data_IF_874586617261
#
_entry.id   IF_874586617261
#
_cell.length_a   1.000
_cell.length_b   1.000
_cell.length_c   1.000
_cell.angle_alpha   90.00
_cell.angle_beta   90.00
_cell.angle_gamma   90.00
#
_symmetry.space_group_name_H-M   'P 1'
#
loop_
_entity.id
_entity.type
_entity.pdbx_description
1 polymer ?
#
# COMPACT_ATOMS: atom_id res chain seq x y z
N UNK A 1 -21.32 45.99 -25.22
CA UNK A 1 -21.06 45.12 -24.41
C UNK A 1 -19.76 44.76 -23.59
N UNK A 2 -18.99 44.72 -24.79
CA UNK A 2 -17.50 44.15 -24.50
C UNK A 2 -16.82 45.09 -22.86
N UNK A 3 -17.15 45.94 -22.99
CA UNK A 3 -16.47 46.89 -21.76
C UNK A 3 -16.84 46.17 -20.96
N UNK A 4 -18.25 45.87 -20.45
CA UNK A 4 -18.85 45.49 -19.14
C UNK A 4 -18.50 44.26 -19.17
N UNK A 5 -18.21 42.90 -20.11
CA UNK A 5 -17.52 42.03 -19.68
C UNK A 5 -16.03 42.04 -19.02
N UNK A 6 -15.31 42.90 -19.53
CA UNK A 6 -14.16 43.26 -19.16
C UNK A 6 -13.77 43.54 -17.49
N UNK A 7 -15.12 44.95 -17.28
CA UNK A 7 -15.36 44.95 -15.84
C UNK A 7 -15.15 44.24 -14.95
N UNK A 8 -16.68 43.28 -15.69
CA UNK A 8 -16.84 42.09 -14.71
C UNK A 8 -15.81 41.68 -14.18
N UNK A 9 -14.71 40.84 -15.23
CA UNK A 9 -13.60 40.09 -15.23
C UNK A 9 -12.76 40.38 -13.99
N UNK A 10 -12.57 42.23 -14.79
CA UNK A 10 -11.75 42.70 -13.65
C UNK A 10 -12.44 42.88 -12.02
N UNK A 11 -13.26 43.18 -12.02
CA UNK A 11 -14.63 43.20 -10.56
C UNK A 11 -13.83 41.28 -10.13
N UNK A 12 -14.26 40.55 -10.68
CA UNK A 12 -13.89 39.18 -10.00
C UNK A 12 -13.11 38.30 -9.71
N UNK A 13 -11.94 39.32 -10.68
CA UNK A 13 -10.28 38.91 -10.40
C UNK A 13 -9.80 40.26 -9.13
N UNK A 14 -10.78 41.64 -8.26
CA UNK A 14 -10.31 41.65 -8.11
C UNK A 14 -11.02 41.70 -6.21
N UNK A 15 -12.07 40.56 -6.60
CA UNK A 15 -12.68 39.85 -5.76
C UNK A 15 -11.96 38.30 -5.05
N UNK A 16 -11.65 37.94 -6.51
CA UNK A 16 -10.88 36.77 -6.04
C UNK A 16 -9.16 37.11 -5.37
N UNK A 17 -8.74 38.14 -5.55
CA UNK A 17 -7.94 38.67 -5.16
C UNK A 17 -7.86 39.23 -3.66
N UNK A 18 -9.14 39.42 -2.88
CA UNK A 18 -9.40 39.59 -1.62
C UNK A 18 -9.34 38.73 -0.98
N UNK A 19 -9.81 37.22 -0.99
CA UNK A 19 -10.23 35.91 -0.58
C UNK A 19 -8.61 35.38 -0.06
N UNK A 20 -8.41 35.68 1.44
CA UNK A 20 -7.63 35.03 2.01
C UNK A 20 -7.30 33.82 2.44
N UNK A 21 -7.12 32.82 1.75
CA UNK A 21 -6.72 31.17 2.07
C UNK A 21 -5.19 30.98 2.50
N UNK A 22 -5.64 30.16 3.83
CA UNK A 22 -4.47 29.31 3.71
C UNK A 22 -3.98 27.93 3.90
N UNK A 23 -3.69 27.27 3.66
CA UNK A 23 -3.75 25.87 3.98
C UNK A 23 -3.23 25.21 5.37
N UNK A 24 -3.73 24.58 5.96
CA UNK A 24 -3.68 23.85 6.92
C UNK A 24 -3.18 22.36 7.14
N UNK A 25 -3.26 21.51 6.42
CA UNK A 25 -2.98 20.41 6.09
C UNK A 25 -3.31 19.91 4.78
N UNK A 26 -2.19 18.81 4.18
CA UNK A 26 -2.36 18.32 3.01
C UNK A 26 -2.14 16.77 3.04
N UNK A 27 -3.07 16.04 2.94
CA UNK A 27 -2.94 14.41 2.45
C UNK A 27 -2.56 14.22 1.45
N UNK A 28 -1.48 13.39 0.99
CA UNK A 28 -0.92 13.08 -0.62
C UNK A 28 -1.23 11.45 -0.98
N UNK A 29 -1.51 11.04 -1.52
CA UNK A 29 -1.74 9.69 -1.63
C UNK A 29 -1.50 9.21 -3.46
N UNK A 30 -0.57 8.54 -3.67
CA UNK A 30 -0.27 8.26 -5.03
C UNK A 30 -0.12 6.73 -5.36
N UNK A 31 -0.32 6.66 -6.56
CA UNK A 31 0.09 4.90 -6.95
C UNK A 31 1.96 4.83 -7.18
N UNK A 32 2.67 3.85 -7.22
CA UNK A 32 3.70 3.53 -7.53
C UNK A 32 4.16 3.98 -8.96
N UNK A 33 4.91 4.46 -9.40
CA UNK A 33 5.56 4.63 -10.73
C UNK A 33 5.59 3.55 -11.87
N UNK A 34 6.11 3.86 -12.84
CA UNK A 34 6.08 3.01 -14.04
C UNK A 34 6.80 1.57 -13.89
N UNK A 35 6.65 0.15 -13.99
CA UNK A 35 7.10 -1.11 -13.17
C UNK A 35 7.37 -1.60 -14.42
N UNK A 36 7.87 -3.25 -14.05
CA UNK A 36 7.99 -4.17 -14.81
C UNK A 36 6.84 -4.89 -14.73
N UNK A 37 6.49 -5.93 -15.38
CA UNK A 37 5.05 -6.77 -15.32
C UNK A 37 5.43 -7.71 -13.96
N UNK A 38 4.09 -7.35 -12.88
CA UNK A 38 4.24 -8.47 -11.98
C UNK A 38 3.79 -9.50 -11.73
N UNK A 39 3.57 -10.35 -12.93
CA UNK A 39 2.76 -11.36 -12.33
C UNK A 39 3.04 -12.47 -14.03
N UNK A 40 2.75 -13.67 -14.07
CA UNK A 40 2.48 -14.29 -15.28
C UNK A 40 3.88 -14.62 -15.97
N UNK A 41 5.09 -14.60 -15.48
CA UNK A 41 6.36 -14.58 -16.11
C UNK A 41 6.34 -15.94 -16.13
N UNK A 42 7.00 -16.35 -17.33
CA UNK A 42 7.46 -18.21 -17.50
C UNK A 42 8.80 -18.23 -16.74
N UNK A 43 9.19 -19.54 -16.67
CA UNK A 43 10.52 -20.28 -15.86
C UNK A 43 11.84 -19.49 -16.28
N UNK A 44 11.57 -19.03 -17.54
CA UNK A 44 12.42 -18.06 -18.61
C UNK A 44 12.60 -16.66 -18.51
N UNK A 45 11.73 -15.99 -17.54
CA UNK A 45 11.72 -14.62 -17.29
C UNK A 45 10.86 -13.90 -17.99
N UNK A 46 10.21 -14.44 -19.33
CA UNK A 46 9.32 -14.13 -20.27
C UNK A 46 7.82 -13.71 -20.00
N UNK A 47 7.77 -12.49 -20.35
CA UNK A 47 5.94 -11.67 -20.07
C UNK A 47 5.76 -12.43 -21.30
N UNK A 48 4.00 -12.63 -21.38
CA UNK A 48 3.23 -12.34 -22.73
C UNK A 48 3.48 -12.31 -24.16
N UNK A 49 3.88 -11.15 -24.25
CA UNK A 49 4.53 -10.85 -25.49
C UNK A 49 6.24 -11.56 -25.89
N UNK A 50 6.41 -12.45 -24.92
CA UNK A 50 7.69 -12.93 -25.22
C UNK A 50 9.12 -11.82 -24.95
N UNK A 51 9.03 -10.70 -23.96
CA UNK A 51 10.07 -10.16 -23.44
C UNK A 51 10.18 -10.74 -22.26
N UNK A 52 11.78 -10.77 -22.24
CA UNK A 52 12.58 -10.95 -20.72
C UNK A 52 12.64 -9.86 -20.11
N UNK A 53 12.42 -10.16 -18.37
CA UNK A 53 12.61 -9.33 -17.97
C UNK A 53 13.50 -9.80 -16.53
N UNK A 54 14.47 -9.14 -15.71
CA UNK A 54 15.51 -9.11 -15.22
C UNK A 54 14.49 -9.41 -13.80
N UNK A 55 13.85 -8.18 -13.57
CA UNK A 55 13.02 -8.24 -12.39
C UNK A 55 11.54 -8.55 -12.28
N UNK A 56 10.84 -8.87 -11.63
CA UNK A 56 9.47 -9.06 -11.35
C UNK A 56 9.00 -7.78 -10.72
N UNK A 57 8.19 -7.01 -10.92
CA UNK A 57 7.30 -5.83 -10.43
C UNK A 57 8.05 -4.70 -9.91
N UNK A 58 9.07 -4.35 -10.58
CA UNK A 58 10.48 -3.44 -9.35
C UNK A 58 10.27 -2.04 -10.78
N UNK A 59 9.99 -1.30 -9.78
CA UNK A 59 9.90 0.12 -10.18
C UNK A 59 10.71 0.32 -11.45
N UNK A 60 11.07 1.34 -12.72
CA UNK A 60 11.78 1.01 -13.78
C UNK A 60 12.33 2.76 -13.55
N UNK A 61 13.94 2.83 -14.10
CA UNK A 61 14.02 4.20 -14.26
C UNK A 61 12.85 5.48 -15.19
N UNK A 62 11.83 5.02 -15.56
CA UNK A 62 10.64 6.04 -16.16
C UNK A 62 9.76 6.43 -14.94
N UNK A 63 9.63 5.09 -13.92
CA UNK A 63 8.94 5.22 -12.81
C UNK A 63 9.58 6.47 -11.89
N UNK A 64 10.89 5.86 -11.33
CA UNK A 64 11.58 6.93 -10.44
C UNK A 64 11.37 8.30 -11.53
N UNK A 65 11.55 8.61 -11.93
CA UNK A 65 11.49 10.31 -12.98
C UNK A 65 10.32 10.21 -12.54
N UNK A 66 8.91 9.85 -12.96
CA UNK A 66 7.90 10.24 -12.35
C UNK A 66 7.36 10.69 -11.39
N UNK A 67 7.99 10.31 -10.76
CA UNK A 67 8.11 10.34 -8.92
C UNK A 67 9.16 11.47 -8.61
N UNK A 68 10.37 11.87 -9.18
CA UNK A 68 11.16 12.86 -8.77
C UNK A 68 10.50 13.98 -9.47
N UNK A 69 9.71 13.97 -10.61
CA UNK A 69 8.66 15.34 -11.11
C UNK A 69 7.74 15.24 -10.11
N UNK A 70 7.06 14.92 -10.11
CA UNK A 70 5.62 14.47 -8.74
C UNK A 70 6.66 15.03 -7.23
N UNK A 71 7.54 15.06 -7.59
CA UNK A 71 7.88 15.93 -5.60
C UNK A 71 8.07 17.12 -5.84
N UNK A 72 8.70 17.40 -7.48
CA UNK A 72 9.50 18.67 -7.42
C UNK A 72 8.16 19.81 -8.01
N UNK A 73 6.64 18.75 -8.42
CA UNK A 73 5.87 19.62 -8.85
C UNK A 73 5.42 20.05 -7.11
N UNK A 74 5.38 19.15 -6.02
CA UNK A 74 4.77 18.95 -4.69
C UNK A 74 5.90 20.41 -3.97
N UNK A 75 7.03 20.21 -4.45
CA UNK A 75 7.77 21.43 -3.64
C UNK A 75 7.40 22.61 -4.21
N UNK A 76 7.14 22.91 -5.47
CA UNK A 76 6.58 24.35 -5.81
C UNK A 76 5.45 24.76 -5.46
N UNK A 77 4.44 23.56 -5.44
CA UNK A 77 3.03 23.87 -5.18
C UNK A 77 3.08 24.03 -3.14
N UNK A 78 3.84 24.09 -2.56
CA UNK A 78 3.62 23.75 -1.48
C UNK A 78 5.13 24.69 -0.55
N UNK A 79 5.60 25.68 -1.86
CA UNK A 79 6.69 26.13 -0.68
C UNK A 79 6.48 27.21 0.47
N UNK A 80 5.36 27.68 0.18
CA UNK A 80 4.92 28.44 1.18
C UNK A 80 3.95 27.90 2.58
N UNK A 81 3.76 26.90 2.40
CA UNK A 81 3.09 26.25 3.48
C UNK A 81 3.91 25.20 4.03
N UNK A 82 5.46 24.60 3.31
CA UNK A 82 6.11 23.86 4.10
C UNK A 82 7.26 24.81 4.79
N UNK A 83 8.16 24.09 5.69
CA UNK A 83 9.83 24.41 5.98
C UNK A 83 10.48 23.91 4.80
N UNK A 84 11.51 25.04 4.36
CA UNK A 84 12.67 25.03 3.28
C UNK A 84 13.37 23.71 3.66
N UNK A 85 13.39 23.03 4.33
CA UNK A 85 13.74 21.69 4.68
C UNK A 85 13.19 20.80 5.57
N UNK A 86 13.10 19.53 5.17
CA UNK A 86 12.70 18.50 6.27
C UNK A 86 12.48 18.34 7.68
N UNK A 87 11.56 18.29 8.27
CA UNK A 87 11.12 18.63 9.67
C UNK A 87 9.83 17.14 9.58
N UNK A 88 10.56 16.25 10.95
CA UNK A 88 9.69 15.32 11.10
C UNK A 88 8.58 15.42 11.80
N UNK A 89 8.44 16.02 12.34
CA UNK A 89 7.13 16.91 12.66
C UNK A 89 5.91 17.60 11.80
N UNK A 90 6.96 17.79 10.50
CA UNK A 90 5.66 18.53 9.52
C UNK A 90 5.16 17.69 8.58
N UNK A 91 6.41 16.47 8.27
CA UNK A 91 5.76 15.85 7.14
C UNK A 91 5.93 14.34 7.83
N UNK A 92 5.26 13.41 7.53
CA UNK A 92 5.11 12.51 7.56
C UNK A 92 4.89 11.08 6.34
N UNK A 93 5.21 10.12 6.19
CA UNK A 93 5.86 9.33 4.85
C UNK A 93 5.51 8.05 5.24
N UNK A 94 4.44 7.19 4.49
CA UNK A 94 3.89 5.79 4.43
C UNK A 94 4.08 5.53 3.31
N UNK A 95 4.31 4.16 3.24
CA UNK A 95 4.50 3.34 2.15
C UNK A 95 4.00 2.16 2.61
N UNK A 96 3.60 1.08 1.54
CA UNK A 96 3.39 -0.43 1.64
C UNK A 96 4.68 -1.17 1.79
N UNK A 97 4.76 -2.06 2.01
CA UNK A 97 6.14 -3.20 1.92
C UNK A 97 6.13 -3.44 0.53
N UNK A 98 6.34 -2.93 -0.23
CA UNK A 98 6.63 -2.79 -1.83
C UNK A 98 7.92 -2.27 -2.14
N UNK A 99 8.93 -3.24 -2.85
CA UNK A 99 10.12 -1.99 -3.13
C UNK A 99 9.83 -1.04 -4.00
N UNK A 100 8.57 -1.47 -5.03
CA UNK A 100 8.21 -0.42 -6.09
C UNK A 100 7.32 0.98 -5.44
N UNK A 101 6.98 0.90 -4.30
CA UNK A 101 6.37 2.05 -3.80
C UNK A 101 7.40 2.40 -2.78
N UNK A 102 8.19 1.88 -2.06
CA UNK A 102 9.34 2.47 -1.29
C UNK A 102 10.00 3.24 -2.34
N UNK A 103 10.43 2.92 -3.53
CA UNK A 103 11.45 3.49 -4.28
C UNK A 103 10.47 4.83 -4.98
N UNK A 104 9.48 4.74 -5.16
CA UNK A 104 8.60 5.45 -5.70
C UNK A 104 8.41 7.16 -4.55
N UNK A 105 8.07 6.72 -3.50
CA UNK A 105 8.58 7.65 -2.01
C UNK A 105 9.54 8.22 -2.00
N UNK A 106 10.57 7.34 -2.38
CA UNK A 106 11.96 7.91 -2.33
C UNK A 106 12.41 8.73 -3.68
N UNK A 107 11.78 8.41 -4.74
CA UNK A 107 12.26 9.21 -5.83
C UNK A 107 11.35 10.61 -5.25
N UNK A 108 9.90 10.24 -4.86
CA UNK A 108 9.20 11.53 -4.95
C UNK A 108 10.25 12.43 -3.63
N UNK A 109 9.98 12.47 -2.55
CA UNK A 109 11.05 12.93 -1.62
C UNK A 109 12.51 13.37 -1.75
N UNK A 110 13.19 13.03 -3.02
CA UNK A 110 13.84 13.59 -3.54
C UNK A 110 14.34 14.79 -4.58
N UNK A 111 12.82 15.05 -5.04
CA UNK A 111 11.79 16.24 -5.73
C UNK A 111 11.65 16.99 -4.81
N UNK A 112 10.66 16.82 -4.12
CA UNK A 112 10.06 17.59 -3.08
C UNK A 112 11.57 18.22 -1.46
N UNK A 113 12.18 17.13 -1.70
CA UNK A 113 13.68 18.74 -1.17
C UNK A 113 14.90 18.73 -2.10
N UNK A 114 14.69 18.62 -2.96
CA UNK A 114 15.67 18.71 -3.55
C UNK A 114 16.74 20.11 -3.72
N UNK A 115 17.89 20.57 -3.20
CA UNK A 115 18.43 21.34 -3.22
C UNK A 115 17.77 22.16 -1.71
N UNK A 116 17.16 21.25 -0.84
CA UNK A 116 16.81 21.46 0.33
C UNK A 116 17.52 20.79 1.62
N UNK A 117 18.50 20.54 1.69
CA UNK A 117 19.57 19.65 1.98
C UNK A 117 20.20 20.48 3.34
N UNK A 118 20.16 20.13 4.63
CA UNK A 118 21.34 21.03 5.84
C UNK A 118 22.40 20.62 5.23
N UNK A 119 23.13 22.25 5.39
CA UNK A 119 24.81 21.91 5.31
C UNK A 119 25.42 21.64 6.45
N UNK A 120 26.58 21.24 6.53
CA UNK A 120 27.69 21.23 7.62
C UNK A 120 28.56 21.94 7.83
N UNK A 121 28.67 22.08 8.97
CA UNK A 121 29.56 23.07 9.79
C UNK A 121 31.10 22.94 9.14
N UNK A 122 31.52 23.72 9.54
CA UNK A 122 32.96 23.44 9.03
C UNK A 122 33.65 22.64 10.29
N UNK A 123 33.38 23.15 11.66
CA UNK A 123 33.77 21.79 12.87
C UNK A 123 33.02 20.76 13.04
N UNK A 124 32.21 20.22 12.01
CA UNK A 124 31.34 19.16 11.78
C UNK A 124 32.18 17.89 10.71
N UNK A 125 32.65 18.92 9.85
CA UNK A 125 33.41 18.29 8.47
C UNK A 125 34.46 17.29 9.31
N UNK A 126 35.07 17.33 10.21
CA UNK A 126 36.15 16.13 10.27
C UNK A 126 34.89 14.60 11.09
N UNK A 127 33.63 15.34 11.44
CA UNK A 127 33.39 13.93 12.18
C UNK A 127 31.90 13.24 10.94
N UNK A 128 32.20 14.10 9.81
CA UNK A 128 31.32 13.08 8.33
C UNK A 128 31.90 12.44 8.28
N UNK A 129 33.32 11.87 8.27
CA UNK A 129 34.34 10.80 7.51
C UNK A 129 33.81 9.49 8.74
N UNK A 130 33.18 8.39 8.50
CA UNK A 130 32.89 7.54 9.15
C UNK A 130 34.46 6.81 9.69
N UNK A 131 34.65 7.03 11.33
CA UNK A 131 35.69 6.48 11.67
C UNK A 131 36.21 5.37 11.82
N UNK A 132 37.50 4.54 11.34
CA UNK A 132 37.96 3.42 11.19
C UNK A 132 38.05 2.68 9.56
N UNK A 133 37.44 4.11 9.06
CA UNK A 133 37.30 3.45 7.34
C UNK A 133 38.58 4.21 6.75
N UNK A 134 39.43 3.60 6.02
CA UNK A 134 40.27 4.43 5.13
C UNK A 134 39.55 4.99 4.06
N UNK A 135 39.41 5.86 3.54
CA UNK A 135 38.72 6.49 2.71
C UNK A 135 39.49 6.45 1.59
N UNK A 136 39.32 6.04 0.63
CA UNK A 136 40.49 5.59 -0.86
C UNK A 136 40.63 7.03 -1.66
N UNK A 137 41.09 7.09 -2.58
CA UNK A 137 41.43 8.65 -3.14
C UNK A 137 40.24 9.21 -3.74
N UNK A 138 39.34 8.26 -4.44
CA UNK A 138 37.63 8.17 -4.97
C UNK A 138 36.67 9.19 -4.24
N UNK A 139 36.75 8.53 -3.10
CA UNK A 139 35.67 8.90 -1.92
C UNK A 139 36.71 10.53 -1.29
N UNK A 140 37.63 9.98 -1.56
CA UNK A 140 38.10 11.75 -0.83
C UNK A 140 37.77 12.44 -1.96
N UNK A 141 37.56 12.35 -3.30
CA UNK A 141 37.54 12.99 -3.92
C UNK A 141 35.90 13.72 -4.17
N UNK A 142 34.74 13.03 -4.00
CA UNK A 142 33.73 12.89 -3.53
C UNK A 142 33.31 14.00 -2.43
N UNK A 143 33.95 13.71 -1.39
CA UNK A 143 33.80 14.11 0.04
C UNK A 143 34.76 15.77 -0.57
N UNK A 144 35.11 16.14 -1.25
CA UNK A 144 35.71 17.38 -1.56
C UNK A 144 34.48 18.12 -2.56
N UNK A 145 34.26 17.24 -3.57
CA UNK A 145 32.85 17.96 -4.31
C UNK A 145 31.54 18.23 -3.59
N UNK A 146 31.14 17.70 -2.17
CA UNK A 146 30.19 17.50 -1.61
C UNK A 146 30.47 19.02 -0.42
N UNK A 147 31.79 19.17 -0.88
CA UNK A 147 32.01 20.89 0.42
C UNK A 147 31.34 20.65 1.83
N UNK A 148 30.19 21.42 1.81
CA UNK A 148 29.66 21.72 2.78
C UNK A 148 28.10 20.69 2.63
N UNK A 149 27.98 20.21 1.24
CA UNK A 149 26.66 19.07 1.46
C UNK A 149 26.27 18.06 1.95
N UNK A 150 25.74 18.01 2.87
CA UNK A 150 25.50 16.10 3.47
C UNK A 150 25.34 15.32 2.62
N UNK A 151 24.83 15.46 1.75
CA UNK A 151 24.50 14.46 0.55
C UNK A 151 24.05 14.93 -0.99
N UNK A 152 25.20 14.48 -2.17
CA UNK A 152 24.66 15.34 -3.18
C UNK A 152 23.97 15.69 -3.80
N UNK A 153 23.51 16.67 -4.44
CA UNK A 153 22.80 18.06 -4.80
C UNK A 153 22.37 18.19 -3.69
N UNK A 154 22.81 18.47 -2.63
CA UNK A 154 21.99 18.85 -1.64
C UNK A 154 20.67 18.29 -1.16
N UNK A 155 20.40 17.21 -1.43
CA UNK A 155 18.67 16.43 -1.03
C UNK A 155 18.75 15.99 0.10
N UNK A 156 17.91 16.26 1.06
CA UNK A 156 17.20 15.90 2.70
C UNK A 156 17.11 14.19 2.42
N UNK A 157 17.68 13.91 3.87
CA UNK A 157 17.09 12.01 3.48
C UNK A 157 15.88 12.02 4.34
N UNK A 158 14.80 11.91 4.22
CA UNK A 158 13.18 11.57 4.41
C UNK A 158 13.12 10.38 4.72
N UNK A 159 13.00 10.26 5.94
CA UNK A 159 12.40 8.50 6.62
C UNK A 159 10.74 8.35 5.72
N UNK A 160 10.65 6.85 5.66
CA UNK A 160 9.82 6.20 5.04
C UNK A 160 8.91 5.31 5.91
N UNK A 161 8.01 5.27 6.51
CA UNK A 161 7.54 4.33 7.68
C UNK A 161 6.67 3.51 6.54
N UNK A 162 6.89 2.35 7.21
CA UNK A 162 6.49 1.17 5.99
C UNK A 162 5.31 0.66 7.46
N UNK A 163 4.23 0.36 6.47
CA UNK A 163 2.95 -0.41 7.22
C UNK A 163 3.57 -1.97 7.33
N UNK A 164 3.56 -2.61 8.80
CA UNK A 164 3.35 -4.10 8.45
C UNK A 164 2.11 -4.73 8.08
N UNK A 165 2.52 -5.53 7.47
CA UNK A 165 1.46 -6.80 6.56
C UNK A 165 0.55 -7.11 7.46
N UNK A 166 1.36 -7.97 8.93
CA UNK A 166 0.30 -8.29 9.93
C UNK A 166 -0.21 -6.98 11.29
N UNK A 167 -0.06 -5.81 10.54
CA UNK A 167 -1.18 -5.57 11.51
C UNK A 167 -2.20 -4.56 10.47
N UNK A 168 -3.08 -5.62 9.65
CA UNK A 168 -3.95 -5.34 8.87
C UNK A 168 -3.77 -3.83 8.40
N UNK A 169 -2.79 -3.52 7.58
CA UNK A 169 -2.68 -2.51 6.95
C UNK A 169 -4.21 -2.26 5.82
N UNK A 170 -5.50 -2.10 6.17
CA UNK A 170 -6.08 -1.80 5.10
C UNK A 170 -5.68 -0.29 4.52
N UNK A 171 -4.83 0.71 5.06
CA UNK A 171 -4.69 2.22 4.42
C UNK A 171 -4.20 2.27 3.06
N UNK A 172 -3.36 1.26 2.47
CA UNK A 172 -2.48 1.46 1.46
C UNK A 172 -2.67 0.30 0.55
N UNK A 173 -3.46 -0.66 0.92
CA UNK A 173 -3.33 -1.62 -0.23
C UNK A 173 -4.88 -2.58 0.17
N UNK A 174 -5.94 -3.32 -0.45
CA UNK A 174 -7.12 -4.06 -0.17
C UNK A 174 -6.24 -5.19 0.42
N UNK A 175 -7.13 -5.71 2.05
CA UNK A 175 -6.61 -6.65 2.44
C UNK A 175 -6.01 -7.84 1.72
N UNK A 176 -5.00 -8.74 1.60
CA UNK A 176 -4.75 -9.61 1.32
C UNK A 176 -5.16 -10.95 2.03
N UNK A 177 -5.20 -10.78 3.22
CA UNK A 177 -5.63 -11.52 4.17
C UNK A 177 -7.30 -11.78 4.69
N UNK A 178 -7.83 -10.89 4.17
CA UNK A 178 -9.48 -10.96 4.03
C UNK A 178 -10.31 -11.77 3.42
N UNK A 179 -10.80 -13.48 3.30
CA UNK A 179 -10.97 -14.14 2.67
C UNK A 179 -12.54 -14.07 2.02
N UNK A 180 -13.60 -13.02 2.87
CA UNK A 180 -14.72 -12.36 1.79
C UNK A 180 -14.51 -11.44 0.75
N UNK A 181 -13.43 -11.09 1.04
CA UNK A 181 -12.61 -9.61 0.02
C UNK A 181 -12.62 -10.75 -1.29
N UNK A 182 -11.03 -11.40 -0.78
CA UNK A 182 -11.04 -12.64 -2.19
C UNK A 182 -11.84 -13.11 -2.89
N UNK A 183 -13.14 -13.50 -1.87
CA UNK A 183 -14.10 -14.61 -2.75
C UNK A 183 -15.51 -13.82 -3.22
N UNK A 184 -15.50 -12.73 -3.09
CA UNK A 184 -16.78 -11.73 -3.79
C UNK A 184 -15.37 -10.76 -4.81
N UNK A 185 -14.00 -11.23 -5.03
CA UNK A 185 -13.40 -10.15 -5.85
C UNK A 185 -13.29 -11.36 -6.99
N UNK A 186 -13.13 -12.68 -6.35
CA UNK A 186 -13.12 -13.52 -7.40
C UNK A 186 -14.61 -14.41 -8.40
N UNK A 187 -15.59 -13.83 -7.25
CA UNK A 187 -17.26 -13.81 -7.54
C UNK A 187 -17.43 -12.88 -8.81
N UNK A 188 -16.80 -11.59 -8.59
CA UNK A 188 -17.15 -10.29 -9.63
C UNK A 188 -16.15 -10.54 -10.48
N UNK A 189 -14.98 -10.55 -10.80
CA UNK A 189 -14.31 -10.73 -12.34
C UNK A 189 -14.35 -12.39 -13.05
N UNK A 190 -15.40 -12.94 -12.31
CA UNK A 190 -16.01 -14.22 -13.21
C UNK A 190 -17.82 -14.25 -13.56
N UNK A 191 -17.70 -12.79 -13.41
CA UNK A 191 -19.50 -12.09 -13.66
C UNK A 191 -19.60 -12.43 -15.09
N UNK A 192 -20.86 -11.97 -15.44
CA UNK A 192 -21.70 -12.10 -16.74
C UNK A 192 -21.31 -10.88 -17.27
N UNK A 193 -21.03 -9.97 -16.68
CA UNK A 193 -20.57 -8.41 -17.00
C UNK A 193 -18.96 -8.57 -17.49
N UNK A 194 -18.08 -9.02 -16.46
CA UNK A 194 -16.71 -9.15 -16.84
C UNK A 194 -16.48 -10.28 -17.67
N UNK A 195 -17.37 -11.46 -17.79
CA UNK A 195 -17.07 -12.37 -19.37
C UNK A 195 -17.30 -11.68 -21.01
N UNK A 196 -18.35 -10.28 -20.80
CA UNK A 196 -18.82 -9.78 -21.85
C UNK A 196 -17.42 -8.76 -22.20
N UNK A 197 -16.97 -8.18 -21.11
CA UNK A 197 -15.72 -6.94 -21.46
C UNK A 197 -14.45 -7.95 -22.15
N UNK A 198 -14.59 -9.15 -22.14
CA UNK A 198 -13.51 -10.37 -22.20
C UNK A 198 -13.67 -10.36 -23.95
N UNK A 199 -15.26 -10.75 -23.89
CA UNK A 199 -15.65 -11.15 -25.16
C UNK A 199 -15.64 -10.20 -25.95
N UNK A 200 -15.94 -8.77 -25.90
CA UNK A 200 -15.69 -7.70 -26.38
C UNK A 200 -14.36 -7.49 -27.06
N UNK A 201 -13.36 -7.68 -26.09
CA UNK A 201 -11.93 -7.49 -26.26
C UNK A 201 -11.19 -8.51 -27.07
N UNK A 202 -11.85 -9.82 -27.46
CA UNK A 202 -11.48 -10.88 -28.28
C UNK A 202 -11.75 -10.56 -29.42
N UNK A 203 -13.22 -10.61 -29.71
CA UNK A 203 -14.05 -9.56 -30.68
C UNK A 203 -13.19 -8.60 -31.59
N UNK A 204 -12.59 -7.77 -31.21
CA UNK A 204 -11.54 -6.17 -31.48
C UNK A 204 -10.50 -6.51 -31.86
N UNK A 205 -9.46 -7.70 -30.76
CA UNK A 205 -8.19 -7.91 -30.83
C UNK A 205 -7.93 -9.62 -30.74
N UNK A 206 -8.45 -10.42 -30.52
CA UNK A 206 -8.37 -11.97 -30.31
C UNK A 206 -7.53 -12.51 -31.82
N UNK A 207 -8.20 -12.35 -32.60
CA UNK A 207 -7.65 -13.66 -33.66
C UNK A 207 -5.89 -12.56 -34.22
N UNK A 208 -5.87 -11.51 -34.14
CA UNK A 208 -4.16 -10.90 -34.42
C UNK A 208 -3.93 -11.12 -33.18
N UNK A 209 -3.87 -11.13 -31.84
CA UNK A 209 -3.29 -11.33 -30.98
C UNK A 209 -3.08 -12.70 -30.81
N UNK A 210 -3.50 -13.79 -31.24
CA UNK A 210 -3.15 -15.18 -30.94
C UNK A 210 -2.74 -15.24 -32.84
N UNK A 211 -2.77 -14.31 -33.76
CA UNK A 211 -1.45 -14.72 -34.69
C UNK A 211 -0.35 -14.35 -34.28
N UNK A 212 -0.38 -13.11 -33.22
CA UNK A 212 1.19 -12.64 -32.91
C UNK A 212 1.65 -13.52 -31.68
N UNK A 213 0.55 -14.00 -30.68
CA UNK A 213 1.09 -14.87 -29.69
C UNK A 213 1.94 -16.22 -30.42
N UNK A 214 1.81 -17.07 -31.43
CA UNK A 214 1.87 -17.95 -31.89
C UNK A 214 3.25 -18.06 -32.68
N UNK A 215 3.74 -16.50 -33.02
CA UNK A 215 4.74 -16.78 -33.57
C UNK A 215 5.68 -16.28 -32.84
N UNK A 216 5.15 -15.18 -31.91
CA UNK A 216 6.06 -14.70 -31.16
C UNK A 216 5.95 -14.66 -29.40
N UNK A 217 5.18 -15.11 -29.10
CA UNK A 217 4.77 -15.48 -27.90
C UNK A 217 5.53 -16.36 -26.79
N UNK A 218 5.14 -16.11 -25.84
CA UNK A 218 5.42 -17.49 -24.84
C UNK A 218 4.69 -18.35 -24.76
N UNK A 219 4.80 -19.51 -25.18
CA UNK A 219 3.86 -20.70 -25.21
C UNK A 219 3.73 -21.24 -24.48
N UNK A 220 4.14 -21.20 -22.98
CA UNK A 220 3.52 -21.91 -21.77
C UNK A 220 2.12 -21.23 -21.11
N UNK A 221 2.34 -19.69 -21.43
CA UNK A 221 0.89 -18.61 -21.42
C UNK A 221 0.17 -18.61 -21.85
N UNK A 222 -0.38 -19.12 -23.04
CA UNK A 222 -1.44 -18.76 -24.35
C UNK A 222 -1.61 -19.66 -24.97
N UNK A 223 -0.92 -21.26 -24.61
CA UNK A 223 -1.70 -22.54 -25.49
C UNK A 223 -2.85 -22.32 -25.12
N UNK A 224 -3.82 -22.16 -24.55
CA UNK A 224 -5.68 -22.53 -23.97
C UNK A 224 -5.77 -21.62 -24.88
N UNK A 225 -6.72 -22.58 -26.14
CA UNK A 225 -7.51 -21.12 -27.34
C UNK A 225 -8.58 -20.30 -26.79
N UNK A 226 -8.78 -20.33 -25.55
CA UNK A 226 -9.78 -20.03 -24.92
C UNK A 226 -8.74 -18.92 -23.92
N UNK A 227 -7.93 -18.27 -24.09
CA UNK A 227 -7.34 -17.32 -22.91
C UNK A 227 -8.49 -16.19 -22.91
N UNK A 228 -8.39 -15.48 -24.27
CA UNK A 228 -9.22 -14.30 -23.58
C UNK A 228 -10.60 -14.00 -23.75
N UNK A 229 -10.89 -15.43 -23.22
CA UNK A 229 -12.40 -15.94 -22.61
C UNK A 229 -12.52 -15.39 -21.19
N UNK A 230 -11.10 -15.33 -20.46
CA UNK A 230 -11.62 -14.69 -19.36
C UNK A 230 -10.87 -13.39 -19.35
N UNK A 231 -12.20 -12.95 -18.18
CA UNK A 231 -11.69 -11.27 -18.28
C UNK A 231 -10.19 -11.33 -17.55
N UNK A 232 -9.81 -12.08 -16.54
CA UNK A 232 -8.26 -12.12 -15.62
C UNK A 232 -7.68 -11.96 -16.25
N UNK A 233 -7.72 -13.08 -17.55
CA UNK A 233 -6.25 -13.47 -18.62
C UNK A 233 -6.29 -12.33 -19.49
N UNK A 234 -7.15 -11.91 -19.78
CA UNK A 234 -7.61 -10.13 -20.98
C UNK A 234 -6.55 -9.52 -19.79
N UNK A 235 -7.01 -8.75 -17.99
CA UNK A 235 -6.80 -7.78 -17.60
C UNK A 235 -5.41 -8.34 -17.32
N UNK A 236 -4.90 -9.34 -17.11
CA UNK A 236 -3.34 -9.50 -16.81
C UNK A 236 -2.07 -9.46 -18.31
N UNK A 237 -2.96 -9.79 -19.44
CA UNK A 237 -2.33 -9.05 -20.63
C UNK A 237 -2.11 -7.95 -20.72
N UNK A 238 -3.45 -6.91 -20.68
CA UNK A 238 -3.23 -5.62 -20.65
C UNK A 238 -2.09 -5.15 -19.34
N UNK A 239 -2.10 -5.32 -18.25
CA UNK A 239 -1.27 -5.26 -17.20
C UNK A 239 0.22 -5.47 -18.23
N UNK A 240 0.50 -6.42 -18.70
CA UNK A 240 1.96 -6.70 -19.13
C UNK A 240 2.34 -5.53 -20.06
N UNK A 241 1.40 -5.43 -21.13
CA UNK A 241 1.60 -4.65 -22.23
C UNK A 241 1.29 -3.73 -22.01
N UNK A 242 0.48 -2.82 -20.83
CA UNK A 242 0.71 -1.51 -20.68
C UNK A 242 2.74 -1.39 -19.92
N UNK A 243 2.77 -1.98 -18.88
CA UNK A 243 4.49 -1.95 -18.24
C UNK A 243 5.34 -2.30 -19.43
N UNK A 244 4.94 -2.63 -20.55
CA UNK A 244 6.10 -2.87 -21.62
C UNK A 244 5.93 -1.38 -22.58
N UNK A 245 4.69 -0.94 -23.05
CA UNK A 245 4.48 0.04 -23.92
C UNK A 245 5.11 1.43 -22.69
N UNK A 246 4.88 1.41 -21.90
CA UNK A 246 5.32 2.26 -20.79
C UNK A 246 6.70 2.73 -20.75
N UNK A 247 7.68 1.41 -20.37
CA UNK A 247 8.60 1.31 -20.17
C UNK A 247 9.68 1.66 -21.59
N UNK A 248 9.12 1.47 -22.83
CA UNK A 248 9.89 1.51 -24.38
C UNK A 248 8.81 1.26 -25.23
N UNK A 249 7.75 1.92 -25.68
CA UNK A 249 6.89 2.20 -26.66
C UNK A 249 7.44 2.25 -27.91
N UNK A 250 9.14 1.69 -28.37
CA UNK A 250 9.89 1.36 -29.74
C UNK A 250 10.30 0.16 -29.68
N UNK A 251 9.94 -0.47 -28.45
CA UNK A 251 10.71 -2.00 -28.30
C UNK A 251 10.16 -2.67 -29.82
N UNK A 252 11.08 -3.61 -29.82
CA UNK A 252 10.71 -4.37 -31.29
C UNK A 252 9.62 -5.23 -30.56
N UNK A 253 9.38 -6.18 -29.80
CA UNK A 253 8.48 -6.75 -29.50
C UNK A 253 7.02 -6.06 -29.45
N UNK A 254 6.87 -4.80 -29.01
CA UNK A 254 5.58 -3.87 -29.22
C UNK A 254 5.75 -3.12 -30.86
N UNK A 255 6.69 -3.17 -31.02
CA UNK A 255 6.65 -2.88 -32.75
C UNK A 255 5.78 -4.29 -33.59
N UNK A 256 6.12 -4.99 -32.95
CA UNK A 256 5.66 -6.71 -34.10
C UNK A 256 4.29 -6.58 -33.48
N UNK A 257 3.75 -5.87 -33.12
CA UNK A 257 1.73 -5.76 -32.59
C UNK A 257 1.52 -5.32 -34.28
N UNK A 258 1.82 -3.57 -34.21
CA UNK A 258 1.57 -3.45 -35.78
C UNK A 258 1.82 -3.88 -36.91
N UNK A 259 2.69 -5.14 -36.91
CA UNK A 259 3.06 -5.74 -38.09
C UNK A 259 1.73 -6.76 -38.33
N UNK A 260 1.03 -6.96 -37.25
CA UNK A 260 -0.18 -7.83 -37.25
C UNK A 260 -1.87 -6.70 -37.31
N UNK A 261 -1.54 -5.48 -37.92
CA UNK A 261 -2.41 -4.42 -37.35
C UNK A 261 -3.64 -4.26 -36.56
N UNK A 262 -2.52 -4.19 -35.14
CA UNK A 262 -2.94 -4.09 -33.87
C UNK A 262 -2.59 -2.31 -33.49
N UNK A 263 -3.60 -1.30 -33.68
CA UNK A 263 -3.63 0.16 -33.29
C UNK A 263 -2.87 -0.12 -32.19
N UNK A 264 -1.48 0.51 -31.44
CA UNK A 264 -1.06 0.67 -30.62
C UNK A 264 -1.90 1.31 -29.49
N UNK A 265 -2.10 2.51 -29.67
CA UNK A 265 -2.95 3.63 -29.39
C UNK A 265 -4.39 3.10 -29.00
N UNK A 266 -5.12 2.40 -29.94
CA UNK A 266 -6.16 2.20 -29.77
C UNK A 266 -6.47 0.69 -28.61
N UNK A 267 -5.26 0.41 -29.15
CA UNK A 267 -4.67 -0.94 -27.93
C UNK A 267 -4.46 -0.70 -26.26
N UNK A 268 -3.70 0.91 -26.40
CA UNK A 268 -3.13 0.74 -25.27
C UNK A 268 -4.27 1.86 -24.65
N UNK A 269 -5.23 2.19 -25.14
CA UNK A 269 -6.46 2.80 -24.13
C UNK A 269 -7.72 2.11 -23.84
N UNK A 270 -7.94 1.18 -25.08
CA UNK A 270 -8.62 -0.26 -24.36
C UNK A 270 -8.38 -1.30 -23.16
N UNK A 271 -6.64 -1.42 -22.98
CA UNK A 271 -5.94 -1.97 -22.00
C UNK A 271 -6.26 -1.10 -20.55
N UNK A 272 -6.19 0.36 -21.02
CA UNK A 272 -6.23 1.10 -19.93
C UNK A 272 -7.97 1.15 -19.13
N UNK A 273 -8.84 1.27 -19.86
CA UNK A 273 -10.29 0.80 -19.57
C UNK A 273 -10.63 -0.54 -18.98
N UNK A 274 -10.10 -1.77 -19.09
CA UNK A 274 -10.14 -2.75 -18.89
C UNK A 274 -9.08 -2.64 -17.03
N UNK A 275 -8.22 -2.05 -17.27
CA UNK A 275 -7.74 -1.42 -15.65
C UNK A 275 -8.78 -0.47 -14.90
N UNK A 276 -9.24 0.29 -15.20
CA UNK A 276 -10.16 0.40 -14.89
C UNK A 276 -11.44 -0.04 -13.91
N UNK A 277 -11.90 -0.24 -14.91
CA UNK A 277 -13.11 -1.79 -14.91
C UNK A 277 -12.38 -2.54 -13.38
N UNK A 278 -11.02 -3.19 -13.41
CA UNK A 278 -10.77 -3.99 -12.62
C UNK A 278 -10.86 -3.26 -11.37
N UNK A 279 -10.20 -2.28 -11.57
CA UNK A 279 -10.37 -1.23 -10.05
C UNK A 279 -11.56 -0.95 -9.68
N UNK A 280 -12.99 -0.56 -9.98
CA UNK A 280 -13.92 0.44 -9.60
C UNK A 280 -15.20 -0.52 -9.44
N UNK A 281 -14.64 -1.71 -10.72
CA UNK A 281 -16.07 -2.49 -10.67
C UNK A 281 -15.95 -3.86 -10.14
N UNK A 282 -14.27 -4.10 -10.18
CA UNK A 282 -14.75 -5.47 -9.84
C UNK A 282 -13.70 -5.58 -8.27
N UNK A 283 -12.98 -4.67 -7.94
CA UNK A 283 -12.06 -4.16 -6.19
C UNK A 283 -13.16 -3.67 -5.92
N UNK A 284 -13.94 -2.82 -5.93
CA UNK A 284 -14.58 -1.93 -5.47
C UNK A 284 -15.92 -1.61 -5.77
N UNK A 285 -16.15 -2.53 -6.56
CA UNK A 285 -17.57 -2.78 -7.04
C UNK A 285 -19.08 -3.22 -6.13
N UNK A 286 -18.53 -3.57 -4.49
CA UNK A 286 -19.55 -3.82 -3.63
C UNK A 286 -19.31 -2.45 -2.78
N UNK A 287 -19.98 -2.27 -2.29
CA UNK A 287 -19.98 -1.19 -0.81
C UNK A 287 -19.38 -1.87 0.13
N UNK A 288 -19.52 -2.71 0.60
CA UNK A 288 -19.36 -3.10 2.03
C UNK A 288 -17.35 -3.41 1.82
N UNK A 289 -16.69 -3.51 0.84
CA UNK A 289 -15.65 -3.84 0.18
C UNK A 289 -14.87 -2.31 0.17
N UNK A 290 -15.85 -1.36 -0.23
CA UNK A 290 -15.39 0.05 -0.70
C UNK A 290 -15.02 0.18 1.07
N UNK A 291 -16.59 0.83 2.06
CA UNK A 291 -16.20 0.99 3.03
C UNK A 291 -15.34 -0.15 4.39
N UNK A 292 -15.08 -1.48 4.18
CA UNK A 292 -14.17 -1.66 4.75
C UNK A 292 -12.49 -1.40 4.66
N UNK A 293 -12.55 -1.50 3.43
CA UNK A 293 -10.92 -0.37 3.33
C UNK A 293 -10.57 1.11 3.17
N UNK A 294 -12.00 1.83 3.10
CA UNK A 294 -11.86 3.21 2.67
C UNK A 294 -11.98 3.84 4.28
N UNK A 295 -12.86 3.33 5.13
CA UNK A 295 -12.80 3.78 6.86
C UNK A 295 -11.65 4.19 7.10
N UNK A 296 -11.07 2.99 7.97
CA UNK A 296 -9.70 3.18 8.39
C UNK A 296 -8.66 4.75 7.84
N UNK A 297 -8.38 4.95 6.73
CA UNK A 297 -7.70 5.85 5.98
C UNK A 297 -8.21 7.93 6.40
N UNK A 298 -9.94 7.60 5.97
CA UNK A 298 -9.97 8.51 6.20
C UNK A 298 -10.48 9.15 7.44
N UNK A 299 -10.89 8.32 8.81
CA UNK A 299 -10.47 8.31 10.00
C UNK A 299 -9.51 9.18 10.31
N UNK A 300 -8.27 8.73 9.64
CA UNK A 300 -7.09 9.05 10.48
C UNK A 300 -6.93 10.61 9.36
N UNK A 301 -7.23 10.84 8.29
CA UNK A 301 -7.25 12.33 7.64
C UNK A 301 -8.29 13.10 8.37
N UNK A 302 -9.92 12.22 8.54
CA UNK A 302 -10.41 13.54 9.23
C UNK A 302 -9.68 14.00 10.82
N UNK A 303 -9.23 12.88 11.45
CA UNK A 303 -8.04 13.62 12.77
C UNK A 303 -7.65 14.35 12.74
N UNK A 304 -6.34 14.00 11.68
CA UNK A 304 -5.32 15.19 11.25
C UNK A 304 -5.67 16.43 10.89
N UNK A 305 -6.83 16.63 10.51
CA UNK A 305 -7.58 17.60 9.72
C UNK A 305 -8.44 18.80 11.06
N UNK A 306 -9.28 17.67 11.60
CA UNK A 306 -9.38 18.56 13.63
C UNK A 306 -8.35 18.96 14.00
N UNK A 307 -6.92 18.39 13.91
CA UNK A 307 -6.20 18.64 15.08
C UNK A 307 -5.33 19.97 14.49
N UNK A 308 -5.08 19.71 13.16
CA UNK A 308 -4.53 21.38 12.34
C UNK A 308 -5.85 22.60 12.73
N UNK A 309 -7.62 22.26 12.86
CA UNK A 309 -8.24 23.16 12.82
C UNK A 309 -7.80 24.27 14.77
N UNK A 310 -7.96 23.11 15.14
CA UNK A 310 -7.76 23.49 16.83
C UNK A 310 -6.79 23.77 16.90
N UNK A 311 -5.70 23.61 16.32
CA UNK A 311 -4.05 24.72 16.45
C UNK A 311 -4.55 25.93 15.65
N UNK A 312 -5.04 26.16 14.73
CA UNK A 312 -5.50 27.56 14.05
C UNK A 312 -6.32 27.90 15.19
N UNK A 313 -7.52 27.56 15.38
CA UNK A 313 -8.37 28.30 16.22
C UNK A 313 -7.43 28.68 17.57
N UNK A 314 -6.17 27.93 18.12
CA UNK A 314 -5.63 28.64 18.79
C UNK A 314 -4.56 30.07 18.62
N UNK A 315 -4.45 29.77 17.44
CA UNK A 315 -3.66 30.98 16.74
C UNK A 315 -2.08 29.70 16.67
N UNK A 316 -2.22 28.77 16.55
CA UNK A 316 -0.55 27.79 17.05
C UNK A 316 -0.78 27.22 15.31
N UNK A 317 -1.49 27.56 14.19
CA UNK A 317 -0.82 26.77 12.80
C UNK A 317 0.36 26.67 12.19
N UNK A 318 1.24 26.76 12.78
CA UNK A 318 2.58 26.63 12.39
C UNK A 318 3.27 25.88 13.87
N UNK A 319 3.00 25.85 14.20
CA UNK A 319 3.26 24.72 15.40
C UNK A 319 3.50 23.48 14.73
N UNK A 320 4.49 22.43 14.95
CA UNK A 320 5.12 21.28 14.55
C UNK A 320 4.90 20.23 15.64
N UNK A 321 4.13 19.09 15.54
CA UNK A 321 3.69 18.18 16.73
C UNK A 321 3.82 17.14 15.33
N UNK A 322 4.42 15.88 15.78
CA UNK A 322 4.11 14.66 15.05
C UNK A 322 2.85 13.91 15.36
N UNK A 323 2.00 14.30 16.10
CA UNK A 323 0.23 14.02 16.14
C UNK A 323 -0.38 14.63 15.45
N UNK A 324 0.24 16.19 14.80
CA UNK A 324 -0.42 16.84 13.82
C UNK A 324 0.45 16.94 12.65
N UNK A 325 0.77 16.22 12.12
CA UNK A 325 1.49 16.89 10.62
C UNK A 325 0.74 18.11 9.80
N UNK A 326 1.58 18.82 8.96
CA UNK A 326 0.97 19.31 8.55
C UNK A 326 0.89 18.69 6.82
N UNK A 327 1.59 18.06 6.33
CA UNK A 327 2.00 16.95 5.39
C UNK A 327 1.82 15.29 5.19
N UNK A 328 0.89 14.75 4.96
CA UNK A 328 0.92 13.32 4.75
C UNK A 328 0.97 12.62 3.78
N UNK A 329 1.88 11.61 3.15
CA UNK A 329 2.19 11.21 2.55
C UNK A 329 2.07 9.69 2.27
N UNK A 330 1.11 8.88 1.62
CA UNK A 330 0.73 7.59 1.47
C UNK A 330 1.83 6.67 -0.33
N UNK A 331 2.51 6.59 0.05
CA UNK A 331 2.94 6.06 -1.62
C UNK A 331 2.21 4.46 -1.71
N UNK A 332 1.66 4.35 -2.61
CA UNK A 332 0.44 2.81 -2.63
C UNK A 332 0.57 2.63 -4.01
N UNK A 333 -0.87 1.84 -3.97
CA UNK A 333 -1.35 1.31 -5.15
C UNK A 333 -2.59 1.84 -6.41
N UNK A 334 -2.38 1.46 -7.39
CA UNK A 334 -4.06 2.01 -7.88
C UNK A 334 -5.53 1.72 -7.48
N UNK A 335 -5.42 0.33 -6.47
CA UNK A 335 -6.06 0.36 -6.38
C UNK A 335 -6.87 1.18 -4.88
N UNK A 336 -5.51 1.31 -4.24
CA UNK A 336 -5.60 2.38 -3.06
C UNK A 336 -6.59 3.87 -3.70
N UNK A 337 -5.94 4.55 -4.59
CA UNK A 337 -6.09 5.42 -5.10
C UNK A 337 -7.70 5.29 -5.73
N UNK A 338 -8.31 4.26 -6.75
CA UNK A 338 -9.32 3.85 -6.73
C UNK A 338 -10.78 3.88 -5.28
N UNK A 339 -10.19 3.39 -4.49
CA UNK A 339 -11.01 3.50 -3.06
C UNK A 339 -10.77 4.78 -3.00
N UNK A 340 -10.49 5.64 -2.45
CA UNK A 340 -10.61 6.77 -2.72
C UNK A 340 -11.46 7.57 -3.60
N UNK A 341 -11.15 7.85 -4.79
CA UNK A 341 -11.95 8.17 -5.87
C UNK A 341 -13.67 7.62 -5.65
N UNK A 342 -13.89 6.15 -5.98
CA UNK A 342 -14.67 5.85 -5.55
C UNK A 342 -15.60 6.28 -4.48
N UNK A 343 -15.12 6.26 -3.03
CA UNK A 343 -15.87 6.59 -2.04
C UNK A 343 -16.20 8.59 -2.40
N UNK A 344 -14.89 9.63 -2.77
CA UNK A 344 -15.67 10.60 -3.11
C UNK A 344 -16.32 11.33 -4.19
N UNK A 345 -17.03 9.97 -5.38
CA UNK A 345 -17.83 10.09 -6.31
C UNK A 345 -18.77 9.40 -5.87
N UNK A 346 -18.83 8.11 -4.79
CA UNK A 346 -20.27 8.48 -4.00
C UNK A 346 -20.67 9.45 -2.92
N UNK A 347 -19.98 9.89 -2.78
CA UNK A 347 -20.21 11.19 -1.22
C UNK A 347 -21.05 12.46 -1.86
N UNK A 348 -19.65 12.96 -2.74
CA UNK A 348 -19.87 14.29 -3.85
C UNK A 348 -20.20 14.45 -4.92
N UNK A 349 -20.51 13.42 -5.54
CA UNK A 349 -20.85 13.33 -7.28
C UNK A 349 -19.02 13.90 -7.81
N UNK A 350 -17.70 13.14 -7.33
CA UNK A 350 -16.71 13.85 -7.93
C UNK A 350 -16.07 13.13 -9.01
N UNK A 351 -15.57 13.31 -10.15
CA UNK A 351 -15.19 12.74 -11.37
C UNK A 351 -14.25 11.57 -10.82
N UNK A 352 -14.59 10.39 -11.66
CA UNK A 352 -13.28 9.21 -11.42
C UNK A 352 -12.90 9.45 -12.55
N UNK A 353 -11.34 9.39 -12.38
CA UNK A 353 -10.25 9.35 -13.18
C UNK A 353 -9.66 7.95 -13.33
N UNK A 354 -9.14 7.58 -14.46
CA UNK A 354 -8.35 6.77 -14.36
C UNK A 354 -6.74 6.42 -13.45
N UNK A 355 -6.33 5.38 -12.52
CA UNK A 355 -5.23 5.85 -11.72
C UNK A 355 -4.14 5.44 -12.39
N UNK A 356 -3.89 6.31 -13.69
CA UNK A 356 -2.36 5.94 -14.19
C UNK A 356 -1.00 5.40 -13.12
N UNK A 357 -0.35 5.17 -13.85
CA UNK A 357 1.43 5.19 -12.85
C UNK A 357 1.42 6.44 -12.81
N UNK A 358 1.87 6.86 -11.01
CA UNK A 358 2.19 7.94 -10.65
C UNK A 358 0.83 9.05 -10.07
N UNK A 359 -0.11 8.78 -10.66
CA UNK A 359 -1.50 8.90 -10.22
C UNK A 359 -1.56 9.23 -8.53
N UNK A 360 -2.08 10.64 -8.70
CA UNK A 360 -1.80 11.37 -7.45
C UNK A 360 -2.97 11.98 -6.90
N UNK A 361 -3.92 11.80 -5.84
CA UNK A 361 -4.98 12.07 -5.14
C UNK A 361 -4.56 13.03 -3.69
N UNK A 362 -5.07 14.17 -4.07
CA UNK A 362 -4.70 15.12 -2.49
C UNK A 362 -6.23 15.78 -1.63
N UNK A 363 -6.34 15.73 -0.45
CA UNK A 363 -6.60 16.26 0.18
C UNK A 363 -6.63 17.32 0.97
N UNK A 364 -6.55 18.58 0.81
CA UNK A 364 -6.09 20.29 1.52
C UNK A 364 -7.35 20.29 2.31
N UNK A 365 -6.88 20.84 3.67
CA UNK A 365 -7.65 20.84 4.45
C UNK A 365 -7.42 23.17 4.23
N UNK A 366 -8.39 23.79 4.17
CA UNK A 366 -8.25 25.16 3.57
C UNK A 366 -9.33 26.20 4.30
N UNK A 367 -8.41 27.45 5.23
CA UNK A 367 -9.05 28.07 6.07
C UNK A 367 -9.25 29.25 5.44
N UNK A 368 -10.39 30.23 5.21
CA UNK A 368 -10.40 30.99 4.78
C UNK A 368 -10.64 32.07 5.44
N UNK A 369 -9.27 33.04 5.76
CA UNK A 369 -9.51 34.41 6.93
C UNK A 369 -10.99 35.16 6.70
N UNK A 370 -11.65 35.54 5.81
CA UNK A 370 -12.74 36.48 5.85
C UNK A 370 -14.12 35.79 6.46
N UNK A 371 -14.28 34.71 6.31
CA UNK A 371 -15.17 34.08 7.12
C UNK A 371 -15.27 33.42 8.11
N UNK A 372 -13.93 32.84 8.24
CA UNK A 372 -13.45 31.90 9.59
C UNK A 372 -13.93 30.86 9.45
N UNK A 373 -14.23 29.77 8.22
CA UNK A 373 -14.36 28.69 7.29
C UNK A 373 -13.33 27.96 7.19
N UNK A 374 -13.62 26.59 7.35
CA UNK A 374 -12.75 25.37 6.68
C UNK A 374 -13.36 24.61 5.40
N UNK A 375 -12.79 24.52 4.51
CA UNK A 375 -12.95 23.57 3.51
C UNK A 375 -11.97 22.53 3.30
N UNK A 376 -12.51 21.21 2.33
CA UNK A 376 -11.46 20.15 2.26
C UNK A 376 -11.87 20.43 0.49
N UNK A 377 -10.03 20.24 -0.12
CA UNK A 377 -10.29 20.71 -1.46
C UNK A 377 -9.74 18.84 -2.06
N UNK A 378 -10.78 18.30 -2.66
CA UNK A 378 -10.21 17.15 -3.31
C UNK A 378 -9.95 17.39 -4.43
N UNK A 379 -8.72 16.64 -4.99
CA UNK A 379 -7.80 17.06 -5.64
C UNK A 379 -6.87 15.89 -6.78
N UNK A 380 -7.18 15.92 -7.80
CA UNK A 380 -6.71 14.70 -8.15
C UNK A 380 -5.48 15.25 -9.69
N UNK A 381 -4.33 14.51 -9.13
CA UNK A 381 -3.44 15.67 -10.13
C UNK A 381 -3.44 17.00 -9.54
N UNK A 382 -3.42 17.67 -10.92
CA UNK A 382 -3.55 19.49 -10.92
C UNK A 382 -4.89 19.95 -10.57
N UNK A 383 -6.41 18.79 -11.10
CA UNK A 383 -7.54 19.43 -11.11
C UNK A 383 -8.27 19.41 -9.72
N UNK A 384 -8.82 20.39 -9.28
CA UNK A 384 -9.58 20.37 -7.87
C UNK A 384 -10.95 19.84 -8.52
N UNK A 385 -10.97 18.76 -7.61
CA UNK A 385 -12.41 18.23 -8.40
C UNK A 385 -13.60 18.44 -7.29
N UNK A 386 -13.43 18.80 -6.24
CA UNK A 386 -14.58 19.19 -5.62
C UNK A 386 -13.90 20.26 -4.32
N UNK A 387 -13.90 20.89 -3.83
CA UNK A 387 -14.54 22.00 -2.40
C UNK A 387 -15.91 21.79 -1.95
N UNK A 388 -15.30 21.31 -0.48
CA UNK A 388 -16.79 21.01 0.41
C UNK A 388 -16.21 21.51 2.12
N UNK A 389 -17.36 22.42 2.62
CA UNK A 389 -16.87 22.98 3.81
C UNK A 389 -16.46 21.26 4.45
N UNK A 390 -16.03 21.90 5.78
CA UNK A 390 -15.31 20.63 6.26
C UNK A 390 -16.26 20.07 7.34
N UNK A 391 -17.47 20.60 7.77
CA UNK A 391 -18.51 20.07 8.97
C UNK A 391 -19.21 19.47 7.98
N UNK A 392 -19.59 19.52 6.80
CA UNK A 392 -20.32 18.89 5.48
C UNK A 392 -19.31 17.86 5.33
N UNK A 393 -18.24 17.93 5.24
CA UNK A 393 -17.22 16.62 4.75
C UNK A 393 -17.64 15.59 5.52
N UNK A 394 -16.77 16.12 6.89
CA UNK A 394 -16.77 15.09 7.99
C UNK A 394 -18.13 14.53 8.19
N UNK A 395 -19.32 15.27 8.21
CA UNK A 395 -20.54 14.40 8.48
C UNK A 395 -21.03 13.62 7.60
N UNK A 396 -21.05 13.65 6.19
CA UNK A 396 -21.39 12.49 5.04
C UNK A 396 -20.02 11.64 5.52
N UNK A 397 -18.88 11.88 5.49
CA UNK A 397 -17.89 10.62 5.61
C UNK A 397 -18.42 9.90 6.78
N UNK A 398 -18.46 10.44 7.76
CA UNK A 398 -18.54 9.61 8.99
C UNK A 398 -19.52 9.18 9.16
N UNK A 399 -20.75 9.76 8.04
CA UNK A 399 -22.10 8.69 8.58
C UNK A 399 -21.81 7.38 7.99
N UNK A 400 -21.23 7.39 7.43
CA UNK A 400 -20.96 5.78 6.34
C UNK A 400 -19.68 5.14 6.91
N UNK A 401 -18.28 5.77 7.47
CA UNK A 401 -17.74 4.75 7.71
C UNK A 401 -17.65 3.67 9.02
N UNK A 402 -17.42 3.02 8.58
CA UNK A 402 -17.39 1.35 9.69
C UNK A 402 -16.34 1.65 10.67
N UNK A 403 -17.19 1.19 12.20
CA UNK A 403 -16.20 1.41 13.03
C UNK A 403 -14.94 0.03 12.88
N UNK A 404 -14.08 0.59 13.59
CA UNK A 404 -12.51 -0.60 13.43
C UNK A 404 -13.26 -1.80 13.76
N UNK A 405 -13.85 -1.98 14.66
CA UNK A 405 -14.79 -3.64 15.45
C UNK A 405 -15.37 -3.97 14.34
N UNK A 406 -16.16 -3.35 13.35
CA UNK A 406 -16.45 -3.73 12.01
C UNK A 406 -15.85 -4.26 11.14
N UNK A 407 -15.45 -3.27 10.69
CA UNK A 407 -13.74 -3.91 9.41
C UNK A 407 -13.22 -4.98 10.38
N UNK A 408 -12.51 -5.35 11.44
CA UNK A 408 -11.95 -6.41 11.96
C UNK A 408 -13.23 -7.19 12.00
N UNK A 409 -14.00 -7.30 12.30
CA UNK A 409 -15.45 -8.52 12.67
C UNK A 409 -15.49 -8.91 10.73
N UNK A 410 -15.60 -8.05 9.97
CA UNK A 410 -16.08 -8.37 8.42
C UNK A 410 -15.03 -9.66 7.81
N UNK A 411 -13.43 -9.23 8.12
CA UNK A 411 -12.27 -10.30 7.56
C UNK A 411 -12.13 -11.47 8.63
N UNK A 412 -12.90 -11.55 9.83
CA UNK A 412 -12.82 -12.54 10.85
C UNK A 412 -11.62 -12.72 11.46
N UNK A 413 -11.09 -11.37 11.72
CA UNK A 413 -9.99 -11.16 12.67
C UNK A 413 -9.97 -10.77 13.69
N UNK A 414 -11.05 -11.49 14.43
CA UNK A 414 -11.43 -11.26 15.47
C UNK A 414 -10.34 -11.84 16.27
N UNK A 415 -8.78 -11.51 16.84
CA UNK A 415 -8.23 -12.34 17.69
C UNK A 415 -8.82 -12.80 19.03
N UNK A 416 -9.91 -12.19 19.44
CA UNK A 416 -10.39 -12.68 20.68
C UNK A 416 -11.49 -14.33 19.92
N UNK A 417 -11.71 -14.58 19.31
CA UNK A 417 -12.22 -16.05 18.47
C UNK A 417 -10.82 -16.72 18.80
N UNK A 418 -9.76 -16.35 17.98
CA UNK A 418 -8.75 -17.45 18.15
C UNK A 418 -7.69 -17.87 19.19
N UNK A 419 -8.29 -16.45 20.40
CA UNK A 419 -7.55 -16.45 21.80
C UNK A 419 -8.36 -17.77 22.55
N UNK A 420 -9.69 -17.49 22.41
CA UNK A 420 -10.77 -18.55 22.90
C UNK A 420 -10.61 -19.75 22.59
N UNK A 421 -10.60 -19.93 21.25
CA UNK A 421 -10.48 -21.40 20.52
C UNK A 421 -8.92 -21.89 21.20
N UNK A 422 -7.71 -21.69 21.15
CA UNK A 422 -6.82 -21.90 21.91
C UNK A 422 -6.62 -21.66 23.45
N UNK A 423 -7.15 -21.21 24.27
CA UNK A 423 -7.67 -21.12 25.39
C UNK A 423 -8.70 -22.66 25.59
N UNK A 424 -9.60 -22.78 24.99
CA UNK A 424 -10.20 -24.21 24.54
C UNK A 424 -9.78 -25.50 24.52
N UNK A 425 -8.86 -24.87 23.52
CA UNK A 425 -8.16 -26.29 23.20
C UNK A 425 -6.76 -26.86 24.36
N UNK A 426 -6.30 -25.80 25.00
CA UNK A 426 -5.24 -25.76 26.16
C UNK A 426 -6.33 -26.56 27.26
N UNK A 427 -7.31 -25.93 27.70
CA UNK A 427 -8.16 -26.73 28.66
C UNK A 427 -8.54 -28.25 28.29
N UNK A 428 -9.17 -28.49 27.00
CA UNK A 428 -9.09 -29.33 27.09
C UNK A 428 -7.90 -30.37 27.40
N UNK A 429 -6.73 -30.12 26.64
CA UNK A 429 -5.33 -30.59 27.27
C UNK A 429 -4.72 -30.84 28.58
N UNK A 430 -5.41 -30.07 29.03
CA UNK A 430 -4.98 -29.96 30.60
C UNK A 430 -5.82 -30.93 30.90
N UNK A 431 -7.16 -30.83 30.70
CA UNK A 431 -8.05 -32.04 31.12
C UNK A 431 -7.53 -33.36 30.83
N UNK A 432 -7.47 -33.66 29.86
CA UNK A 432 -6.96 -35.24 29.25
C UNK A 432 -5.75 -35.56 29.72
N UNK A 433 -4.76 -34.79 30.45
CA UNK A 433 -3.61 -34.54 31.11
C UNK A 433 -3.62 -35.10 32.34
N UNK A 434 -4.54 -34.33 33.20
CA UNK A 434 -5.26 -34.53 34.64
C UNK A 434 -6.07 -36.38 34.91
N UNK A 435 -6.88 -36.62 33.93
CA UNK A 435 -7.70 -37.85 33.54
C UNK A 435 -6.37 -38.95 33.47
N UNK A 436 -5.62 -38.62 32.54
CA UNK A 436 -4.16 -40.04 32.15
C UNK A 436 -3.22 -39.84 33.62
N UNK A 437 -3.39 -38.97 34.36
CA UNK A 437 -2.79 -38.56 35.77
C UNK A 437 -3.07 -39.30 36.74
N UNK A 438 -4.64 -39.18 36.84
CA UNK A 438 -5.87 -39.93 37.57
C UNK A 438 -5.44 -41.44 37.40
N UNK A 439 -5.74 -41.64 35.99
CA UNK A 439 -5.59 -43.20 36.03
C UNK A 439 -4.21 -43.91 36.05
N UNK A 440 -3.25 -43.14 35.67
CA UNK A 440 -1.79 -43.62 36.11
C UNK A 440 -1.83 -44.09 37.92
N UNK A 441 -1.98 -42.98 38.18
CA UNK A 441 -2.42 -42.99 40.22
C UNK A 441 -2.94 -44.08 40.72
N UNK A 442 -4.35 -44.28 40.22
CA UNK A 442 -4.95 -45.60 40.09
C UNK A 442 -4.70 -46.80 39.96
N UNK A 443 -4.35 -46.79 38.78
CA UNK A 443 -3.88 -48.41 38.41
C UNK A 443 -2.14 -48.40 39.41
N UNK A 444 -1.14 -47.46 39.66
CA UNK A 444 -0.09 -47.80 40.60
C UNK A 444 -0.99 -48.40 41.89
N UNK A 445 -1.68 -47.49 42.27
CA UNK A 445 -2.50 -48.16 43.72
C UNK A 445 -2.84 -49.21 43.50
N UNK A 446 -3.59 -49.56 42.23
CA UNK A 446 -4.26 -51.45 42.25
C UNK A 446 -2.50 -52.19 42.43
N UNK A 447 -1.73 -51.65 41.09
CA UNK A 447 -0.40 -52.91 41.34
C UNK A 447 -0.07 -52.84 42.78
N UNK A 448 -0.09 -51.45 43.59
CA UNK A 448 0.96 -51.92 44.66
C UNK A 448 0.06 -52.52 45.79
N UNK A 449 -1.20 -52.62 45.82
CA UNK A 449 -2.24 -53.62 46.40
C UNK A 449 -1.67 -54.98 46.37
N UNK A 450 -1.95 -55.51 44.65
CA UNK A 450 -1.57 -56.39 44.04
C UNK A 450 -0.06 -57.26 44.96
N UNK A 451 0.79 -56.46 44.77
CA UNK A 451 2.27 -56.70 44.97
C UNK A 451 2.18 -56.77 46.95
N UNK A 452 1.46 -56.26 47.40
CA UNK A 452 1.07 -56.40 48.99
C UNK A 452 0.38 -57.46 49.51
N UNK A 453 -1.11 -58.10 48.47
CA UNK A 453 -1.68 -59.53 48.77
C UNK A 453 -0.21 -60.25 48.43
N UNK A 454 0.72 -60.49 47.52
CA UNK A 454 1.38 -61.49 46.82
C UNK A 454 2.65 -61.45 48.12
N UNK A 455 2.88 -60.73 48.89
CA UNK A 455 4.07 -60.29 49.45
C UNK A 455 3.16 -61.08 51.06
N UNK A 456 1.88 -61.10 51.14
CA UNK A 456 1.26 -61.88 52.52
C UNK A 456 1.00 -63.00 52.03
N UNK A 457 0.87 -64.13 50.97
CA UNK A 457 0.84 -65.29 50.85
C UNK A 457 2.65 -66.01 51.06
N UNK A 458 4.15 -65.11 50.62
CA UNK A 458 4.87 -65.58 51.20
C UNK A 458 4.58 -65.89 52.31
N UNK A 459 5.10 -67.13 53.06
CA UNK A 459 5.02 -68.03 54.38
C UNK A 459 6.58 -67.94 54.56
N UNK A 460 6.64 -67.22 55.54
CA UNK A 460 8.25 -67.16 56.60
C UNK A 460 9.17 -68.54 56.44
N UNK A 461 10.43 -68.06 55.32
CA UNK A 461 10.97 -69.50 55.34
C UNK A 461 11.54 -70.16 56.84
N UNK A 462 11.53 -71.07 57.37
CA UNK A 462 12.03 -71.37 58.76
C UNK A 462 13.96 -71.41 58.20
N UNK A 463 14.52 -70.60 58.56
CA UNK A 463 15.88 -70.32 58.85
C UNK A 463 16.43 -71.44 59.74
N UNK A 464 16.60 -72.85 59.62
CA UNK A 464 17.39 -73.62 60.60
C UNK A 464 18.96 -73.02 60.84
N UNK A 465 18.81 -72.98 61.91
CA UNK A 465 20.34 -72.81 62.94
C UNK A 465 21.04 -73.90 62.60
N UNK A 466 22.14 -73.81 61.74
CA UNK A 466 23.29 -74.55 62.04
C UNK A 466 24.35 -73.96 62.36
N UNK A 467 24.80 -74.03 63.44
CA UNK A 467 26.36 -74.19 64.94
C UNK A 467 27.37 -74.66 63.71
N UNK A 468 28.04 -73.84 63.01
CA UNK A 468 29.37 -74.88 63.21
C UNK A 468 30.32 -73.46 63.43
N UNK A 469 31.07 -74.30 64.93
CA UNK A 469 32.32 -73.68 65.30
C UNK A 469 33.62 -73.48 64.08
N UNK A 470 34.41 -72.75 63.43
CA UNK A 470 35.97 -72.88 63.22
C UNK A 470 36.22 -71.83 63.82
N UNK A 471 37.47 -72.23 64.76
CA UNK A 471 38.62 -71.42 65.35
C UNK A 471 39.20 -70.96 64.50
N UNK A 472 39.73 -69.50 65.13
CA UNK A 472 41.63 -69.56 64.65
C UNK A 472 41.94 -70.22 63.80
N UNK A 473 42.64 -69.12 62.74
CA UNK A 473 44.03 -69.23 62.57
C UNK A 473 44.00 -67.48 61.94
#
# INVERSE_FOLDING_TARGET
MKKKIIILKILLLLLLKSIKTKILFVFEHFRHGARNPCNHIDKNGRDYLGKKWDFVGELTNVGKRQHFLLGLHNQENYKNFLLDFYHPKEILVYSTNRNRTIESATANLMGMFFKKGKKIKENQKKFSIPQNININNFANKVVNDLNDDSLPFDIAGVPIHLFKEEEHDFMLHEPKFCHPIAAMKYKLQNSNDMKKHALDFKNEFGEKLNKFLEKNGNEENYKNMNFFDSFINVYNFCDHFISDFTFDSEDEQIKKLEKFQIDLNRFYNRCQNLMKIMQFDVVFGREDVLLMSMSPPFRKIINWMEKRIHLNQLNRSNELDYNSPKFVVFSGHDTTVAGFQKLMNKLFDSEIINPEFAASIYFELVFFENNNSYFVNYINGDVVLSTIEFNEFKRKVEKILWSEKKVYKFCDFDFFNVYKIFAIVLIVVIVVLVLILVYCVKKNKNNIKLINEDLKEIKPIKLNEEKNDIKKE
#
